data_IF_832631691664
#
_entry.id   IF_832631691664
#
_cell.length_a   1.000
_cell.length_b   1.000
_cell.length_c   1.000
_cell.angle_alpha   90.00
_cell.angle_beta   90.00
_cell.angle_gamma   90.00
#
_symmetry.space_group_name_H-M   'P 1'
#
loop_
_entity.id
_entity.type
_entity.pdbx_description
1 polymer ?
#
# COMPACT_ATOMS: atom_id res chain seq x y z
N UNK A 1 -3.03 9.60 -35.10
CA UNK A 1 -3.97 9.44 -34.34
C UNK A 1 -5.30 8.85 -35.85
N UNK A 2 -5.72 8.20 -36.56
CA UNK A 2 -6.71 8.20 -37.49
C UNK A 2 -7.82 8.56 -36.96
N UNK A 3 -8.29 9.34 -37.93
CA UNK A 3 -9.75 10.14 -37.65
C UNK A 3 -10.74 9.12 -38.04
N UNK A 4 -11.61 8.85 -37.45
CA UNK A 4 -12.82 7.81 -37.28
C UNK A 4 -13.86 7.98 -38.03
N UNK A 5 -13.92 9.04 -39.20
CA UNK A 5 -14.33 9.31 -39.86
C UNK A 5 -14.13 9.31 -41.75
N UNK A 6 -12.81 9.67 -41.45
CA UNK A 6 -12.25 9.77 -42.92
C UNK A 6 -10.73 9.00 -42.91
N UNK A 7 -10.42 8.44 -41.84
CA UNK A 7 -8.74 7.88 -41.46
C UNK A 7 -7.86 8.19 -41.73
N UNK A 8 -7.87 9.93 -42.36
CA UNK A 8 -6.60 10.79 -42.31
C UNK A 8 -6.43 10.78 -40.73
N UNK A 9 -4.64 10.74 -41.01
CA UNK A 9 -3.69 10.21 -39.86
C UNK A 9 -3.45 11.93 -39.15
N UNK A 10 -3.72 12.78 -40.02
CA UNK A 10 -3.59 13.83 -39.27
C UNK A 10 -4.82 14.89 -38.23
N UNK A 11 -4.13 14.80 -36.84
CA UNK A 11 -5.33 16.07 -36.49
C UNK A 11 -4.49 17.05 -35.50
N UNK A 12 -5.38 18.42 -35.19
CA UNK A 12 -4.78 19.18 -34.15
C UNK A 12 -5.82 18.71 -33.28
N UNK A 13 -5.16 18.93 -31.89
CA UNK A 13 -5.70 18.92 -30.74
C UNK A 13 -6.15 20.34 -30.19
N UNK A 14 -7.59 20.58 -30.15
CA UNK A 14 -8.21 21.65 -29.69
C UNK A 14 -8.25 21.76 -28.05
N UNK A 15 -8.21 20.99 -27.49
CA UNK A 15 -8.34 20.95 -25.82
C UNK A 15 -7.48 19.59 -25.27
N UNK A 16 -7.59 19.36 -24.17
CA UNK A 16 -7.06 18.59 -23.23
C UNK A 16 -7.27 18.86 -21.92
N UNK A 17 -7.92 18.08 -21.16
CA UNK A 17 -7.97 17.73 -19.65
C UNK A 17 -7.64 16.67 -19.09
N UNK A 18 -7.64 16.97 -17.79
CA UNK A 18 -6.77 15.82 -17.29
C UNK A 18 -8.27 14.59 -16.82
N UNK A 19 -8.33 13.52 -16.82
CA UNK A 19 -9.91 12.90 -16.15
C UNK A 19 -9.58 11.46 -15.33
N UNK A 20 -10.27 10.89 -15.00
CA UNK A 20 -10.17 9.59 -13.80
C UNK A 20 -9.45 10.31 -13.16
N UNK A 21 -9.44 11.26 -12.06
CA UNK A 21 -8.63 12.12 -10.87
C UNK A 21 -7.07 11.71 -11.81
N UNK A 22 -6.86 12.40 -12.39
CA UNK A 22 -5.41 12.83 -13.46
C UNK A 22 -4.54 11.04 -13.71
N UNK A 23 -5.59 10.13 -13.90
CA UNK A 23 -5.24 8.84 -14.21
C UNK A 23 -5.46 8.77 -16.10
N UNK A 24 -5.71 9.70 -16.72
CA UNK A 24 -6.21 9.65 -18.08
C UNK A 24 -6.10 11.09 -18.57
N UNK A 25 -5.86 11.26 -19.79
CA UNK A 25 -5.93 12.77 -20.11
C UNK A 25 -6.99 12.29 -21.70
N UNK A 26 -8.05 13.23 -21.42
CA UNK A 26 -9.49 13.53 -22.43
C UNK A 26 -8.90 14.55 -23.51
N UNK A 27 -8.64 14.32 -24.43
CA UNK A 27 -7.89 15.55 -25.82
C UNK A 27 -9.22 15.27 -26.84
N UNK A 28 -10.29 16.98 -26.87
CA UNK A 28 -10.91 16.92 -27.99
C UNK A 28 -9.86 17.18 -29.79
N UNK A 29 -10.41 16.58 -30.63
CA UNK A 29 -9.20 16.52 -31.81
C UNK A 29 -10.15 17.14 -32.56
N UNK A 30 -9.89 17.59 -33.85
CA UNK A 30 -9.91 17.99 -35.03
C UNK A 30 -9.20 17.65 -36.19
N UNK A 31 -9.82 16.31 -36.87
CA UNK A 31 -9.30 16.20 -37.89
C UNK A 31 -9.19 17.41 -39.24
N UNK A 32 -7.45 17.30 -39.92
CA UNK A 32 -7.29 18.20 -40.59
C UNK A 32 -7.76 18.06 -42.59
N UNK A 33 -7.88 17.05 -43.07
CA UNK A 33 -9.09 16.60 -43.97
C UNK A 33 -10.32 17.16 -43.81
N UNK A 34 -11.12 16.32 -42.87
CA UNK A 34 -12.38 16.48 -42.49
C UNK A 34 -13.14 17.37 -41.92
N UNK A 35 -12.21 18.34 -41.09
CA UNK A 35 -12.60 19.00 -39.62
C UNK A 35 -13.84 18.55 -38.99
N UNK A 36 -14.02 17.08 -38.69
CA UNK A 36 -14.70 16.70 -37.70
C UNK A 36 -13.70 16.53 -36.53
N UNK A 37 -14.75 16.56 -35.41
CA UNK A 37 -14.09 16.66 -34.24
C UNK A 37 -14.52 15.06 -33.24
N UNK A 38 -13.28 14.80 -32.83
CA UNK A 38 -13.64 13.63 -31.70
C UNK A 38 -12.86 13.31 -30.83
N UNK A 39 -13.33 12.59 -29.91
CA UNK A 39 -12.45 13.16 -28.56
C UNK A 39 -11.83 11.50 -28.11
N UNK A 40 -10.47 11.90 -27.58
CA UNK A 40 -9.48 10.42 -27.79
C UNK A 40 -9.14 10.59 -26.09
N UNK A 41 -9.42 9.42 -25.46
CA UNK A 41 -8.75 9.52 -24.04
C UNK A 41 -7.46 8.55 -24.40
N UNK A 42 -6.15 9.13 -23.51
CA UNK A 42 -5.10 8.63 -23.29
C UNK A 42 -4.68 8.50 -22.16
N UNK A 43 -4.68 6.42 -21.84
CA UNK A 43 -4.38 6.23 -20.91
C UNK A 43 -2.84 5.44 -20.51
N UNK A 44 -2.43 5.66 -19.23
CA UNK A 44 -1.60 4.34 -18.93
C UNK A 44 -1.77 3.35 -18.80
N UNK A 45 -1.19 2.43 -19.93
CA UNK A 45 -1.38 1.17 -20.13
C UNK A 45 -0.32 0.31 -19.17
N UNK A 46 -0.92 -0.41 -18.14
CA UNK A 46 0.29 -1.30 -16.97
C UNK A 46 0.56 -2.33 -18.24
N UNK A 47 1.93 -2.86 -18.06
CA UNK A 47 2.22 -3.56 -18.73
C UNK A 47 1.52 -5.19 -18.05
N UNK A 48 1.07 -5.67 -18.95
CA UNK A 48 0.67 -7.38 -18.26
C UNK A 48 1.52 -7.90 -18.08
N UNK A 49 1.61 -8.36 -16.67
CA UNK A 49 2.69 -9.29 -15.98
C UNK A 49 2.04 -10.63 -15.84
N UNK A 50 2.84 -11.63 -17.03
CA UNK A 50 3.06 -12.64 -16.98
C UNK A 50 3.62 -13.60 -15.63
N UNK A 51 2.28 -14.77 -15.48
CA UNK A 51 3.21 -15.53 -14.17
C UNK A 51 3.27 -16.80 -14.49
N UNK A 52 4.44 -17.04 -14.58
CA UNK A 52 4.69 -18.85 -14.78
C UNK A 52 4.69 -19.89 -13.85
N UNK A 53 3.70 -20.88 -14.02
CA UNK A 53 3.48 -21.40 -13.22
C UNK A 53 4.40 -23.07 -12.61
N UNK A 54 4.42 -23.75 -12.06
CA UNK A 54 5.51 -24.59 -11.29
C UNK A 54 5.09 -25.89 -12.79
N UNK A 55 4.30 -25.95 -13.22
CA UNK A 55 4.34 -26.74 -14.69
C UNK A 55 4.14 -25.92 -15.94
N UNK A 56 5.06 -25.24 -15.53
CA UNK A 56 5.57 -24.27 -17.19
C UNK A 56 4.41 -23.11 -17.53
N UNK A 57 2.99 -23.54 -16.67
CA UNK A 57 1.92 -22.69 -17.82
C UNK A 57 2.05 -21.46 -17.32
N UNK A 58 1.75 -20.47 -18.35
CA UNK A 58 2.08 -18.96 -18.57
C UNK A 58 0.51 -17.97 -18.36
N UNK A 59 -0.12 -17.45 -16.93
CA UNK A 59 -1.17 -16.79 -16.94
C UNK A 59 -0.96 -15.50 -17.05
N UNK A 60 -2.13 -14.44 -16.76
CA UNK A 60 -1.81 -13.71 -16.46
C UNK A 60 -1.61 -12.91 -15.07
N UNK A 61 -1.12 -12.31 -14.30
CA UNK A 61 -1.30 -12.32 -12.96
C UNK A 61 -2.50 -11.82 -12.84
N UNK A 62 -3.16 -12.00 -12.04
CA UNK A 62 -4.86 -11.81 -11.57
C UNK A 62 -4.67 -11.33 -10.03
N UNK A 63 -4.63 -10.02 -9.59
CA UNK A 63 -4.70 -9.22 -8.24
C UNK A 63 -5.87 -10.32 -7.20
N UNK A 64 -7.29 -10.47 -8.12
CA UNK A 64 -8.23 -11.06 -7.29
C UNK A 64 -7.64 -12.08 -6.21
N UNK A 65 -7.15 -13.27 -7.38
CA UNK A 65 -6.65 -14.61 -6.96
C UNK A 65 -5.79 -14.55 -5.98
N UNK A 66 -4.49 -13.59 -6.08
CA UNK A 66 -3.67 -13.23 -4.66
C UNK A 66 -4.27 -13.16 -3.58
N UNK A 67 -5.44 -11.63 -3.74
CA UNK A 67 -6.20 -11.51 -2.21
C UNK A 67 -7.07 -12.62 -1.99
N UNK A 68 -7.35 -13.37 -2.79
CA UNK A 68 -8.56 -14.74 -1.98
C UNK A 68 -7.29 -15.36 -1.10
N UNK A 69 -6.35 -15.85 -1.53
CA UNK A 69 -5.10 -16.60 -1.46
C UNK A 69 -4.46 -16.11 0.39
N UNK A 70 -4.37 -14.78 0.47
CA UNK A 70 -3.93 -14.03 1.45
C UNK A 70 -5.43 -13.70 2.54
N UNK A 71 -6.40 -13.70 1.97
CA UNK A 71 -7.89 -13.32 2.93
C UNK A 71 -7.78 -14.64 3.46
N UNK A 72 -7.77 -16.32 2.82
CA UNK A 72 -7.70 -17.58 3.36
C UNK A 72 -6.93 -17.44 5.23
N UNK A 73 -5.31 -17.26 4.20
CA UNK A 73 -4.23 -17.29 5.40
C UNK A 73 -4.15 -16.50 6.74
N UNK A 74 -5.19 -15.06 6.18
CA UNK A 74 -5.29 -14.15 7.59
C UNK A 74 -6.81 -14.65 8.33
N UNK A 75 -7.72 -15.52 7.50
CA UNK A 75 -8.74 -15.66 8.62
C UNK A 75 -8.54 -15.99 9.52
N UNK A 76 -9.08 -15.27 10.91
CA UNK A 76 -9.13 -15.25 12.41
C UNK A 76 -7.80 -15.33 12.60
N UNK A 77 -6.87 -14.31 12.56
CA UNK A 77 -5.42 -14.21 12.52
C UNK A 77 -5.38 -12.39 13.44
N UNK A 78 -6.39 -11.70 13.13
CA UNK A 78 -6.47 -10.44 13.50
C UNK A 78 -6.39 -8.98 12.59
N UNK A 79 -5.47 -9.74 11.61
CA UNK A 79 -5.10 -9.04 10.20
C UNK A 79 -6.40 -8.07 9.50
N UNK A 80 -6.75 -6.71 9.23
CA UNK A 80 -7.77 -6.39 8.84
C UNK A 80 -7.26 -6.63 7.00
N UNK A 81 -8.66 -6.11 6.67
CA UNK A 81 -9.03 -6.35 5.14
C UNK A 81 -8.11 -5.31 4.85
N UNK A 82 -8.20 -4.10 4.84
CA UNK A 82 -7.54 -3.35 4.42
C UNK A 82 -5.99 -3.53 4.64
N UNK A 83 -5.40 -4.34 5.50
CA UNK A 83 -3.79 -4.64 5.66
C UNK A 83 -3.60 -5.42 4.46
N UNK A 84 -4.47 -6.43 4.60
CA UNK A 84 -4.77 -7.43 3.14
C UNK A 84 -4.50 -7.15 1.58
N UNK A 85 -5.44 -5.78 1.88
CA UNK A 85 -5.35 -5.21 0.41
C UNK A 85 -4.45 -4.36 0.18
N UNK A 86 -3.71 -3.70 1.00
CA UNK A 86 -2.23 -2.76 1.20
C UNK A 86 -1.23 -3.98 0.95
N UNK A 87 -1.52 -4.78 1.43
CA UNK A 87 0.15 -6.01 1.19
C UNK A 87 -0.02 -6.36 -0.52
N UNK A 88 -1.32 -6.73 -0.86
CA UNK A 88 -1.45 -7.00 -2.37
C UNK A 88 -1.07 -5.94 -3.26
N UNK A 89 -1.49 -4.38 -2.45
CA UNK A 89 -1.08 -3.34 -3.88
C UNK A 89 0.63 -3.23 -3.91
N UNK A 90 1.31 -3.23 -2.46
CA UNK A 90 2.78 -3.48 -2.71
C UNK A 90 3.16 -4.27 -3.27
N UNK A 91 2.63 -5.88 -3.22
CA UNK A 91 3.49 -6.53 -4.19
C UNK A 91 3.00 -6.75 -6.01
N UNK A 92 2.04 -5.73 -5.92
CA UNK A 92 1.55 -5.46 -7.95
C UNK A 92 2.16 -4.36 -8.15
N UNK A 93 2.48 -3.08 -7.15
CA UNK A 93 3.77 -2.15 -7.33
C UNK A 93 4.80 -2.76 -7.55
N UNK A 94 5.40 -3.74 -6.57
CA UNK A 94 6.90 -3.90 -7.04
C UNK A 94 7.09 -4.94 -8.49
N UNK A 95 5.67 -5.79 -8.59
CA UNK A 95 6.24 -6.28 -10.41
C UNK A 95 6.14 -5.83 -10.98
N UNK A 96 5.23 -4.20 -11.02
CA UNK A 96 4.96 -3.37 -12.31
C UNK A 96 6.23 -2.71 -12.01
N UNK A 97 7.02 -2.37 -11.36
CA UNK A 97 8.33 -1.65 -11.28
C UNK A 97 9.40 -2.62 -11.78
N UNK A 98 9.07 -3.94 -11.90
CA UNK A 98 10.44 -4.60 -12.23
C UNK A 98 10.74 -4.42 -13.96
N UNK A 99 11.68 -4.52 -14.10
CA UNK A 99 12.22 -4.56 -16.65
C UNK A 99 11.23 -5.85 -16.79
N UNK A 100 10.76 -6.63 -15.79
CA UNK A 100 10.91 -8.11 -16.12
C UNK A 100 9.51 -8.43 -16.81
N UNK A 101 9.24 -8.75 -17.82
CA UNK A 101 7.70 -9.10 -18.04
C UNK A 101 7.19 -10.19 -16.76
N UNK A 102 8.17 -11.50 -17.22
CA UNK A 102 7.44 -12.76 -16.36
C UNK A 102 7.93 -12.91 -15.21
N UNK A 103 6.91 -14.00 -14.39
CA UNK A 103 7.15 -13.75 -12.72
C UNK A 103 7.02 -15.04 -12.13
N UNK A 104 7.73 -15.57 -11.84
CA UNK A 104 7.25 -16.68 -11.11
C UNK A 104 6.77 -16.95 -10.04
N UNK A 105 5.40 -18.13 -9.98
CA UNK A 105 4.37 -18.55 -8.77
C UNK A 105 5.35 -17.89 -7.49
N UNK A 106 6.76 -18.80 -7.63
CA UNK A 106 7.33 -19.42 -6.40
C UNK A 106 8.15 -17.61 -6.04
N UNK A 107 8.46 -16.97 -6.70
CA UNK A 107 8.82 -15.34 -6.63
C UNK A 107 7.81 -14.26 -6.05
N UNK A 108 6.31 -15.00 -6.64
CA UNK A 108 5.05 -14.14 -5.63
C UNK A 108 5.13 -14.66 -4.41
N UNK A 109 5.04 -15.86 -4.10
CA UNK A 109 4.89 -16.44 -3.46
C UNK A 109 5.93 -15.99 -1.89
N UNK A 110 6.84 -16.13 -2.28
CA UNK A 110 7.77 -15.53 -1.88
C UNK A 110 7.50 -14.13 -0.79
N UNK A 111 7.66 -13.37 -1.65
CA UNK A 111 6.73 -12.05 -1.48
C UNK A 111 5.49 -11.39 -0.59
N UNK A 112 5.06 -12.91 -0.64
CA UNK A 112 3.63 -12.53 0.07
C UNK A 112 3.93 -13.66 1.20
N UNK A 113 4.99 -14.10 1.57
CA UNK A 113 5.79 -14.47 2.70
C UNK A 113 6.65 -13.42 3.73
N UNK A 114 7.17 -12.71 3.05
CA UNK A 114 8.04 -11.68 3.55
C UNK A 114 7.58 -10.35 3.78
N UNK A 115 6.11 -10.11 3.63
CA UNK A 115 5.25 -9.47 3.69
C UNK A 115 3.93 -9.76 4.84
N UNK A 116 4.09 -11.26 4.91
CA UNK A 116 2.72 -11.86 6.47
C UNK A 116 3.54 -12.01 7.28
N UNK A 117 4.91 -12.37 7.06
CA UNK A 117 5.98 -12.35 8.49
C UNK A 117 5.50 -11.48 9.38
N UNK A 118 5.79 -9.99 9.50
CA UNK A 118 5.60 -8.95 10.06
C UNK A 118 4.50 -9.03 10.45
N UNK A 119 2.80 -9.29 10.39
CA UNK A 119 1.52 -9.09 9.98
C UNK A 119 1.29 -10.15 11.37
N UNK A 120 1.89 -10.94 10.81
CA UNK A 120 0.99 -12.72 11.66
C UNK A 120 1.72 -13.66 11.25
N UNK A 121 2.59 -14.06 12.80
CA UNK A 121 3.43 -15.46 12.00
C UNK A 121 2.48 -16.59 11.57
N UNK A 122 0.86 -16.70 12.25
CA UNK A 122 -0.12 -17.25 12.12
C UNK A 122 -0.27 -17.46 10.53
N UNK A 123 -0.69 -16.10 10.01
CA UNK A 123 -0.83 -16.10 8.34
C UNK A 123 0.21 -16.76 7.28
N UNK A 124 1.77 -15.92 7.99
CA UNK A 124 2.09 -16.79 7.41
C UNK A 124 2.84 -18.51 7.45
N UNK A 125 2.57 -18.83 8.34
CA UNK A 125 2.48 -20.80 8.55
C UNK A 125 1.34 -21.19 7.86
N UNK A 126 0.26 -20.48 7.87
CA UNK A 126 -0.98 -21.17 6.86
C UNK A 126 -0.85 -21.33 5.39
N UNK A 127 -0.34 -19.70 4.69
CA UNK A 127 0.38 -19.48 3.32
C UNK A 127 1.21 -20.19 2.98
N UNK A 128 2.15 -20.38 3.99
CA UNK A 128 3.58 -21.35 3.76
C UNK A 128 3.16 -22.67 3.76
N UNK A 129 2.31 -22.92 3.92
CA UNK A 129 1.96 -24.74 4.25
C UNK A 129 1.74 -25.14 2.71
N UNK A 130 0.35 -24.18 2.78
CA UNK A 130 0.00 -24.68 1.16
C UNK A 130 0.89 -24.17 -0.15
N UNK A 131 1.52 -22.81 -0.10
CA UNK A 131 2.24 -22.61 -0.75
C UNK A 131 3.40 -23.45 -1.27
N UNK A 132 4.20 -23.92 -0.16
CA UNK A 132 5.48 -24.80 0.24
C UNK A 132 5.08 -26.06 0.07
N UNK A 133 3.44 -26.46 0.27
CA UNK A 133 3.03 -28.11 -0.35
C UNK A 133 3.56 -28.79 0.97
N UNK A 134 3.34 -28.66 2.44
CA UNK A 134 4.11 -29.73 3.58
C UNK A 134 3.58 -30.80 3.15
N UNK A 135 4.49 -31.63 3.68
CA UNK A 135 3.63 -32.71 3.21
C UNK A 135 3.52 -33.68 4.39
N UNK A 136 4.25 -32.77 5.71
CA UNK A 136 4.07 -33.84 7.09
C UNK A 136 4.52 -32.40 8.22
N UNK A 137 4.28 -32.94 9.17
CA UNK A 137 4.55 -32.47 10.51
C UNK A 137 5.98 -32.01 10.65
N UNK A 138 7.24 -32.54 9.95
CA UNK A 138 8.40 -31.83 9.97
C UNK A 138 8.50 -30.68 9.13
N UNK A 139 7.43 -30.64 8.13
CA UNK A 139 7.83 -28.97 7.59
C UNK A 139 7.16 -28.12 8.45
N UNK A 140 6.64 -28.47 9.29
CA UNK A 140 5.76 -27.63 9.98
C UNK A 140 7.11 -26.62 11.00
N UNK A 141 7.41 -28.48 11.60
CA UNK A 141 8.53 -27.76 12.74
C UNK A 141 9.42 -26.97 12.32
N UNK A 142 10.59 -27.25 11.02
CA UNK A 142 10.90 -25.98 10.39
C UNK A 142 11.17 -25.42 9.88
N UNK A 143 9.64 -24.90 9.59
CA UNK A 143 9.10 -23.36 9.09
C UNK A 143 9.17 -22.40 10.46
N UNK A 144 8.75 -23.25 11.69
CA UNK A 144 8.89 -22.59 13.17
C UNK A 144 10.39 -22.75 13.52
N UNK A 145 10.95 -23.29 13.76
CA UNK A 145 12.17 -23.52 14.29
C UNK A 145 12.82 -21.97 13.50
N UNK A 146 13.13 -21.90 12.32
CA UNK A 146 13.65 -20.81 10.86
C UNK A 146 12.87 -19.55 11.57
N UNK A 147 11.70 -19.43 11.91
CA UNK A 147 10.95 -18.15 12.09
C UNK A 147 11.45 -17.57 13.48
N UNK A 148 11.99 -18.76 14.41
CA UNK A 148 12.56 -18.24 15.87
C UNK A 148 13.68 -18.02 15.56
N UNK A 149 14.67 -18.91 14.76
CA UNK A 149 15.83 -18.10 14.46
C UNK A 149 15.77 -16.91 14.04
N UNK A 150 15.21 -16.45 12.55
CA UNK A 150 14.97 -14.84 12.29
C UNK A 150 14.98 -13.96 13.45
N UNK A 151 13.53 -14.04 14.05
CA UNK A 151 12.85 -13.24 15.21
C UNK A 151 14.44 -12.86 16.37
N UNK A 152 15.31 -14.06 16.64
CA UNK A 152 16.50 -14.28 17.57
C UNK A 152 17.11 -13.35 17.00
N UNK A 153 17.76 -13.34 15.71
CA UNK A 153 18.66 -12.68 15.22
C UNK A 153 18.70 -11.37 15.25
N UNK A 154 17.28 -10.69 14.91
CA UNK A 154 16.45 -9.78 14.85
C UNK A 154 16.65 -8.48 16.17
N UNK A 155 16.66 -9.40 16.65
CA UNK A 155 16.74 -9.02 18.50
C UNK A 155 18.07 -8.84 19.14
N UNK A 156 18.60 -9.31 18.27
CA UNK A 156 20.25 -9.36 18.64
C UNK A 156 20.92 -8.03 18.26
N UNK A 157 20.22 -7.39 16.55
CA UNK A 157 20.85 -6.84 15.76
C UNK A 157 20.30 -5.43 16.62
N UNK A 158 19.28 -5.26 17.48
CA UNK A 158 18.52 -3.90 18.32
C UNK A 158 19.41 -3.57 19.49
N UNK A 159 19.89 -4.55 20.19
CA UNK A 159 20.22 -4.95 21.38
C UNK A 159 22.21 -4.24 21.06
N UNK A 160 22.53 -4.22 19.45
CA UNK A 160 23.85 -3.70 19.33
C UNK A 160 23.60 -2.28 18.88
N UNK A 161 22.67 -1.66 18.49
CA UNK A 161 22.90 -0.41 18.50
C UNK A 161 22.74 0.57 18.80
N UNK A 162 23.10 0.29 21.03
CA UNK A 162 22.86 1.63 21.87
C UNK A 162 24.28 1.12 22.40
N UNK A 163 25.16 1.91 21.95
CA UNK A 163 26.08 2.43 23.24
C UNK A 163 26.46 3.90 22.82
N UNK A 164 25.79 4.76 22.95
CA UNK A 164 25.77 6.38 22.96
C UNK A 164 25.74 6.20 24.74
N UNK A 165 26.98 5.91 25.65
CA UNK A 165 26.90 6.50 26.79
C UNK A 165 27.21 7.68 27.13
N UNK A 166 26.38 7.80 28.33
CA UNK A 166 26.03 9.06 28.95
C UNK A 166 27.44 9.72 29.67
N UNK A 167 27.93 10.54 29.04
CA UNK A 167 28.67 10.95 29.11
C UNK A 167 28.36 13.04 29.54
N UNK A 168 27.76 13.22 30.83
CA UNK A 168 27.53 14.19 31.25
C UNK A 168 28.37 14.81 32.07
N UNK A 169 29.55 15.31 31.87
CA UNK A 169 30.11 15.97 32.81
C UNK A 169 29.51 16.79 33.79
N UNK A 170 29.51 17.08 35.00
CA UNK A 170 28.56 18.10 35.70
C UNK A 170 29.07 19.25 35.29
N UNK A 171 28.81 20.37 34.88
CA UNK A 171 29.30 21.82 35.03
C UNK A 171 28.57 22.01 35.71
N UNK A 172 28.59 23.61 36.64
CA UNK A 172 28.00 24.00 37.53
C UNK A 172 26.90 24.89 36.94
N UNK A 173 25.87 24.66 37.38
CA UNK A 173 24.74 25.77 37.56
C UNK A 173 24.81 26.89 38.54
N UNK A 174 24.27 27.91 38.22
CA UNK A 174 24.43 28.86 39.46
C UNK A 174 22.73 29.11 39.66
N UNK A 175 22.86 29.01 41.25
CA UNK A 175 21.53 29.25 41.74
C UNK A 175 19.99 29.86 41.18
N UNK A 176 19.53 29.71 40.69
CA UNK A 176 18.10 30.13 40.66
C UNK A 176 17.58 31.13 41.60
N UNK A 177 17.01 32.53 41.15
CA UNK A 177 16.82 33.11 42.41
C UNK A 177 15.07 33.30 42.65
N UNK A 178 15.07 32.48 43.99
CA UNK A 178 13.47 32.33 44.59
C UNK A 178 12.67 33.54 44.49
N UNK A 179 11.64 33.33 43.56
CA UNK A 179 10.57 34.29 43.32
C UNK A 179 9.54 33.17 44.39
N UNK A 180 9.26 34.29 45.42
CA UNK A 180 8.17 33.62 46.08
C UNK A 180 6.83 34.31 45.61
N UNK A 181 5.47 33.84 45.39
CA UNK A 181 4.31 34.20 45.78
C UNK A 181 3.97 35.64 45.32
N UNK A 182 3.07 35.60 44.12
CA UNK A 182 1.87 36.50 43.42
C UNK A 182 0.64 36.22 43.38
N UNK A 183 -0.39 35.97 44.28
CA UNK A 183 -1.51 35.89 43.85
C UNK A 183 -2.23 35.44 43.31
N UNK A 184 -3.18 33.99 43.48
CA UNK A 184 -4.45 33.71 43.03
C UNK A 184 -5.69 35.15 42.90
N UNK A 185 -6.06 35.18 41.99
CA UNK A 185 -7.33 36.27 41.32
C UNK A 185 -7.41 36.40 40.90
N UNK A 186 -8.39 36.15 39.49
CA UNK A 186 -8.77 36.38 38.32
C UNK A 186 -8.98 35.44 37.05
N UNK A 187 -9.82 34.79 36.85
CA UNK A 187 -9.95 34.06 35.49
C UNK A 187 -11.33 33.44 35.68
N UNK A 188 -12.50 34.31 36.50
CA UNK A 188 -13.71 33.80 36.18
C UNK A 188 -14.27 34.42 34.75
N UNK A 189 -14.86 33.92 33.79
CA UNK A 189 -15.79 34.34 32.71
C UNK A 189 -14.91 33.92 31.14
N UNK A 190 -15.33 33.19 30.52
CA UNK A 190 -15.83 33.27 29.40
C UNK A 190 -16.56 31.94 28.79
N UNK A 191 -17.41 32.46 28.53
CA UNK A 191 -18.90 31.21 28.30
C UNK A 191 -18.32 31.23 26.77
N UNK A 192 -17.48 29.91 26.24
CA UNK A 192 -17.40 30.07 24.74
C UNK A 192 -19.22 29.14 24.21
N UNK A 193 -20.07 30.50 23.34
CA UNK A 193 -20.74 29.83 22.75
C UNK A 193 -20.51 29.03 21.48
N UNK A 194 -21.63 28.09 21.61
CA UNK A 194 -21.51 27.16 19.82
C UNK A 194 -22.68 27.91 18.98
N UNK A 195 -22.31 28.15 18.23
CA UNK A 195 -23.19 28.05 17.07
C UNK A 195 -24.09 26.94 16.85
N UNK A 196 -25.58 26.90 16.69
CA UNK A 196 -26.26 25.69 16.57
C UNK A 196 -26.50 25.66 14.59
N UNK A 197 -26.52 24.29 14.67
CA UNK A 197 -26.84 23.49 13.17
C UNK A 197 -28.18 23.54 12.68
N UNK A 198 -28.16 23.65 11.72
CA UNK A 198 -29.52 23.92 10.91
C UNK A 198 -30.07 22.63 10.41
N UNK A 199 -31.02 22.61 10.83
CA UNK A 199 -31.75 21.15 10.38
C UNK A 199 -31.96 21.04 8.76
N UNK A 200 -31.69 19.75 8.59
CA UNK A 200 -31.82 19.10 7.09
C UNK A 200 -33.91 19.11 6.92
N UNK A 201 -34.37 19.76 6.15
CA UNK A 201 -36.03 19.47 5.40
C UNK A 201 -36.19 17.98 4.94
N UNK A 202 -36.88 17.26 6.05
CA UNK A 202 -37.45 15.91 5.20
C UNK A 202 -38.68 16.21 4.16
N UNK A 203 -38.59 15.47 3.35
CA UNK A 203 -39.27 15.90 2.07
C UNK A 203 -40.04 14.04 2.15
N UNK A 204 -41.06 13.85 2.42
CA UNK A 204 -42.42 12.93 2.56
C UNK A 204 -42.32 13.20 0.72
N UNK A 205 -42.57 12.36 -0.47
CA UNK A 205 -43.76 11.75 -1.26
C UNK A 205 -43.28 10.66 -2.14
#
# INVERSE_FOLDING_TARGET
>A
MQCPFCQHTDSRVLESRSAEAGQSVRRRRECLSCRRRFTTYERIEFVQITVIKRDGQRESFDRSKLLRGIIRACEKTGVSLEQQEALVDEIEAELQQRAVREVTSAEIGDLVLARLQPLSEVAYIRFASVYRQFQGIRDFIDTLDRLRQERAALATSDAEADPIADAHEDQDLPPMPNIARADARALEDTTFDLPANPLVPTTSN
#
